data_IF_678959549346
#
_entry.id   IF_678959549346
#
_cell.length_a   1.000
_cell.length_b   1.000
_cell.length_c   1.000
_cell.angle_alpha   90.00
_cell.angle_beta   90.00
_cell.angle_gamma   90.00
#
_symmetry.space_group_name_H-M   'P 1'
#
loop_
_entity.id
_entity.type
_entity.pdbx_description
1 polymer ?
#
# COMPACT_ATOMS: atom_id res chain seq x y z
N UNK A 1 55.54 14.74 3.88
CA UNK A 1 53.87 13.65 3.61
C UNK A 1 53.42 13.48 2.18
N UNK A 2 53.71 12.60 1.73
CA UNK A 2 53.36 12.10 0.14
C UNK A 2 51.78 11.70 0.57
N UNK A 3 50.72 12.75 -0.25
CA UNK A 3 49.35 12.61 -0.49
C UNK A 3 49.05 12.32 -1.65
N UNK A 4 48.76 10.55 -1.27
CA UNK A 4 48.70 9.87 -2.33
C UNK A 4 46.91 10.30 -2.73
N UNK A 5 47.12 10.85 -4.30
CA UNK A 5 45.68 11.14 -5.02
C UNK A 5 45.57 10.13 -5.10
N UNK A 6 43.62 10.01 -5.68
CA UNK A 6 42.88 8.99 -6.55
C UNK A 6 43.34 9.69 -8.00
N UNK A 7 43.80 8.54 -8.69
CA UNK A 7 43.88 8.58 -9.90
C UNK A 7 41.93 9.26 -11.03
N UNK A 8 42.56 10.22 -12.16
CA UNK A 8 40.67 9.77 -12.55
C UNK A 8 40.49 8.99 -13.03
N UNK A 9 41.07 8.16 -13.53
CA UNK A 9 40.62 6.69 -14.21
C UNK A 9 40.13 5.88 -13.25
N UNK A 10 40.73 5.80 -12.18
CA UNK A 10 40.49 4.45 -11.04
C UNK A 10 38.92 5.59 -10.44
N UNK A 11 38.50 6.65 -10.51
CA UNK A 11 36.84 7.17 -10.71
C UNK A 11 36.35 6.90 -11.63
N UNK A 12 36.93 7.07 -12.54
CA UNK A 12 36.01 6.69 -14.16
C UNK A 12 35.40 5.40 -13.89
N UNK A 13 35.90 4.45 -13.63
CA UNK A 13 35.81 3.08 -13.76
C UNK A 13 34.75 2.82 -12.96
N UNK A 14 35.14 3.31 -11.47
CA UNK A 14 34.17 2.75 -10.26
C UNK A 14 32.87 3.32 -11.10
N UNK A 15 32.37 4.54 -11.36
CA UNK A 15 31.27 5.23 -11.51
C UNK A 15 30.34 4.55 -12.58
N UNK A 16 31.73 3.63 -13.73
CA UNK A 16 30.86 3.03 -14.79
C UNK A 16 30.33 1.22 -14.15
N UNK A 17 30.79 0.87 -13.43
CA UNK A 17 30.80 -0.27 -13.17
C UNK A 17 29.23 -0.06 -12.07
N UNK A 18 29.24 1.08 -11.42
CA UNK A 18 27.98 1.46 -10.21
C UNK A 18 26.96 1.91 -11.12
N UNK A 19 27.22 2.56 -12.28
CA UNK A 19 26.43 3.19 -13.38
C UNK A 19 25.24 1.75 -14.44
N UNK A 20 26.77 0.98 -14.62
CA UNK A 20 25.71 -0.51 -15.25
C UNK A 20 24.90 -1.50 -14.24
N UNK A 21 25.65 -1.87 -12.52
CA UNK A 21 24.72 -2.36 -11.58
C UNK A 21 23.21 -1.41 -10.82
N UNK A 22 23.26 -0.14 -11.33
CA UNK A 22 22.20 0.44 -11.34
C UNK A 22 21.35 0.20 -11.98
N UNK A 23 21.73 0.24 -13.45
CA UNK A 23 20.55 0.35 -14.55
C UNK A 23 19.86 -1.22 -14.85
N UNK A 24 20.91 -2.28 -13.82
CA UNK A 24 20.14 -3.47 -13.79
C UNK A 24 19.04 -3.53 -12.57
N UNK A 25 19.08 -2.83 -11.27
CA UNK A 25 19.03 -3.35 -9.92
C UNK A 25 17.27 -2.08 -9.76
N UNK A 26 17.84 -1.49 -10.68
CA UNK A 26 16.41 0.27 -10.33
C UNK A 26 15.44 -0.29 -11.01
N UNK A 27 15.29 -0.90 -12.09
CA UNK A 27 13.72 -1.47 -12.85
C UNK A 27 13.11 -3.00 -11.69
N UNK A 28 14.27 -3.76 -11.59
CA UNK A 28 13.79 -4.68 -10.45
C UNK A 28 13.35 -4.19 -9.38
N UNK A 29 13.70 -3.63 -8.77
CA UNK A 29 13.83 -2.67 -6.60
C UNK A 29 11.99 -2.10 -7.12
N UNK A 30 12.36 -1.38 -8.42
CA UNK A 30 10.70 -0.56 -8.93
C UNK A 30 9.59 -1.86 -8.51
N UNK A 31 9.71 -2.56 -9.42
CA UNK A 31 8.90 -4.01 -9.45
C UNK A 31 8.38 -4.46 -7.87
N UNK A 32 9.58 -5.02 -7.60
CA UNK A 32 9.62 -5.66 -5.70
C UNK A 32 8.81 -4.58 -5.09
N UNK A 33 8.96 -3.43 -4.81
CA UNK A 33 8.19 -2.55 -4.22
C UNK A 33 6.75 -2.61 -4.61
N UNK A 34 6.17 -2.19 -5.72
CA UNK A 34 4.94 -2.43 -6.03
C UNK A 34 4.24 -3.70 -5.72
N UNK A 35 4.85 -5.04 -5.93
CA UNK A 35 4.55 -5.77 -5.45
C UNK A 35 4.20 -6.07 -3.72
N UNK A 36 5.29 -5.64 -2.94
CA UNK A 36 4.88 -5.59 -1.64
C UNK A 36 4.33 -4.47 -1.13
N UNK A 37 4.18 -3.36 -1.42
CA UNK A 37 2.81 -2.54 -1.69
C UNK A 37 1.90 -3.19 -1.69
N UNK A 38 1.61 -3.56 -2.75
CA UNK A 38 0.35 -4.56 -2.84
C UNK A 38 -0.13 -5.74 -1.91
N UNK A 39 1.03 -6.66 -1.56
CA UNK A 39 0.90 -7.14 -0.49
C UNK A 39 0.47 -6.40 1.03
N UNK A 40 1.14 -5.96 1.13
CA UNK A 40 0.93 -4.72 2.45
C UNK A 40 -0.31 -4.72 2.38
N UNK A 41 -0.97 -3.98 1.43
CA UNK A 41 -2.01 -3.34 1.33
C UNK A 41 -3.70 -4.59 1.54
N UNK A 42 -3.43 -5.80 0.57
CA UNK A 42 -4.55 -6.90 0.71
C UNK A 42 -4.64 -7.09 2.28
N UNK A 43 -3.06 -6.99 3.21
CA UNK A 43 -3.02 -7.30 4.81
C UNK A 43 -3.69 -6.47 5.56
N UNK A 44 -3.83 -5.22 5.41
CA UNK A 44 -4.19 -3.85 6.01
C UNK A 44 -5.89 -3.68 5.62
N UNK A 45 -6.02 -4.27 4.30
CA UNK A 45 -7.35 -4.48 4.03
C UNK A 45 -8.42 -6.00 4.63
N UNK A 46 -7.14 -6.68 5.22
CA UNK A 46 -7.90 -8.02 5.85
C UNK A 46 -8.06 -7.90 7.26
N UNK A 47 -6.88 -6.84 7.53
CA UNK A 47 -7.45 -6.56 9.01
C UNK A 47 -8.35 -6.03 9.82
N UNK A 48 -8.60 -4.42 8.65
CA UNK A 48 -9.22 -4.00 8.77
C UNK A 48 -11.30 -4.50 8.77
N UNK A 49 -11.16 -5.85 7.63
CA UNK A 49 -12.13 -6.47 7.44
C UNK A 49 -12.50 -7.49 8.87
N UNK A 50 -11.53 -8.12 8.92
CA UNK A 50 -11.58 -8.72 10.22
C UNK A 50 -12.66 -7.60 11.73
N UNK A 51 -11.47 -6.95 11.61
CA UNK A 51 -11.81 -5.77 12.82
C UNK A 51 -13.41 -5.43 12.61
N UNK A 52 -14.32 -5.19 11.46
CA UNK A 52 -15.08 -4.48 11.10
C UNK A 52 -16.26 -6.09 11.58
N UNK A 53 -15.65 -7.19 10.74
CA UNK A 53 -16.44 -8.26 11.68
C UNK A 53 -16.62 -8.66 13.02
N UNK A 54 -15.37 -8.28 13.80
CA UNK A 54 -15.51 -8.67 15.15
C UNK A 54 -16.43 -7.53 15.55
N UNK A 55 -16.31 -6.18 15.16
CA UNK A 55 -17.58 -5.52 15.60
C UNK A 55 -18.86 -5.73 15.80
N UNK A 56 -19.11 -6.70 14.30
CA UNK A 56 -20.48 -6.88 14.37
C UNK A 56 -21.00 -7.88 14.81
N UNK A 57 -19.77 -9.09 15.31
CA UNK A 57 -20.12 -9.95 16.04
C UNK A 57 -20.21 -9.69 17.78
N UNK A 58 -20.10 -8.67 18.06
CA UNK A 58 -20.26 -7.91 19.17
C UNK A 58 -21.49 -6.83 19.40
N UNK A 59 -22.26 -6.50 17.98
CA UNK A 59 -23.01 -5.16 17.88
C UNK A 59 -23.98 -5.88 17.04
N UNK A 60 -24.52 -7.45 17.85
CA UNK A 60 -26.09 -8.15 17.13
C UNK A 60 -25.94 -7.95 15.95
N UNK A 61 -25.05 -7.99 14.97
CA UNK A 61 -24.54 -7.70 13.60
C UNK A 61 -24.95 -6.54 12.87
N UNK A 62 -24.48 -5.58 13.57
CA UNK A 62 -24.73 -4.36 13.09
C UNK A 62 -22.92 -4.15 12.75
N UNK A 63 -22.66 -3.62 11.34
CA UNK A 63 -21.17 -2.77 11.31
C UNK A 63 -20.93 -1.59 11.76
N UNK A 64 -19.71 -0.94 12.13
CA UNK A 64 -19.06 -0.04 12.33
C UNK A 64 -19.60 1.23 11.23
N UNK A 65 -20.41 2.33 11.63
CA UNK A 65 -20.73 3.51 11.05
C UNK A 65 -19.98 4.61 10.90
N UNK A 66 -18.34 3.89 11.94
CA UNK A 66 -17.61 5.35 11.52
C UNK A 66 -16.09 4.76 11.81
N UNK A 67 -15.13 5.80 11.38
CA UNK A 67 -14.13 4.85 11.37
C UNK A 67 -13.19 5.06 13.16
N UNK A 68 -13.98 5.65 14.30
CA UNK A 68 -13.38 5.57 15.44
C UNK A 68 -14.03 4.16 16.22
N UNK A 69 -15.40 3.91 15.53
CA UNK A 69 -15.72 2.97 15.88
C UNK A 69 -15.15 1.77 15.53
N UNK A 70 -14.85 1.53 14.56
CA UNK A 70 -13.85 0.59 14.46
C UNK A 70 -12.50 0.58 14.62
N UNK A 71 -11.56 1.62 15.09
CA UNK A 71 -10.51 1.85 15.54
C UNK A 71 -10.10 1.11 16.71
N UNK A 72 -11.55 1.29 17.77
CA UNK A 72 -11.37 0.37 18.98
C UNK A 72 -11.08 -1.32 18.51
N UNK A 73 -11.51 -1.52 17.45
CA UNK A 73 -10.94 -2.87 16.92
C UNK A 73 -9.76 -3.01 16.05
N UNK A 74 -9.67 -2.12 15.39
CA UNK A 74 -8.07 -2.04 14.94
C UNK A 74 -7.68 -0.50 14.83
N UNK A 75 -6.62 -0.16 15.34
CA UNK A 75 -6.18 1.04 16.01
C UNK A 75 -5.79 1.57 14.35
N UNK A 76 -5.39 0.76 13.30
CA UNK A 76 -5.32 0.85 12.23
C UNK A 76 -5.96 1.92 10.94
N UNK A 77 -7.44 1.47 11.55
CA UNK A 77 -8.50 2.39 11.02
C UNK A 77 -8.27 3.77 10.76
N UNK A 78 -7.72 4.49 11.88
CA UNK A 78 -7.63 5.86 12.16
C UNK A 78 -6.27 6.08 11.21
N UNK A 79 -5.33 5.51 10.86
CA UNK A 79 -4.37 5.87 9.91
C UNK A 79 -4.61 5.63 8.66
N UNK A 80 -5.38 4.90 8.53
CA UNK A 80 -5.48 4.44 6.89
C UNK A 80 -6.54 4.94 6.24
N UNK A 81 -7.90 4.99 7.03
CA UNK A 81 -9.20 5.21 6.43
C UNK A 81 -8.71 7.09 6.36
N UNK A 82 -8.79 7.19 4.68
CA UNK A 82 -8.82 8.74 4.27
C UNK A 82 -7.63 9.18 4.22
N UNK A 83 -6.29 8.26 4.27
CA UNK A 83 -5.21 7.93 4.09
C UNK A 83 -4.24 7.59 3.07
N UNK A 84 -2.86 8.32 2.63
CA UNK A 84 -1.51 7.45 2.04
C UNK A 84 -0.71 6.48 2.71
N UNK A 85 -0.78 5.17 2.59
CA UNK A 85 -0.12 4.35 3.36
C UNK A 85 0.52 3.49 2.76
N UNK A 86 1.88 3.06 1.93
CA UNK A 86 2.44 2.40 1.33
C UNK A 86 2.52 1.96 -0.48
N UNK A 87 1.82 3.30 -0.29
CA UNK A 87 2.12 3.58 -2.04
C UNK A 87 0.38 3.40 -2.17
N UNK A 88 -0.40 2.85 -1.78
CA UNK A 88 -1.62 3.61 -1.82
C UNK A 88 -2.59 4.57 -1.09
N UNK A 89 -3.89 4.85 -1.47
CA UNK A 89 -4.54 5.74 -0.96
C UNK A 89 -5.51 4.80 -0.49
N UNK A 90 -5.95 4.81 1.00
CA UNK A 90 -7.25 3.83 1.24
C UNK A 90 -8.58 4.98 1.69
N UNK A 91 -9.56 4.35 1.12
CA UNK A 91 -11.26 4.45 1.19
C UNK A 91 -11.69 3.74 2.45
N UNK A 92 -12.31 4.45 3.56
CA UNK A 92 -13.31 3.77 4.02
C UNK A 92 -14.93 3.97 4.19
N UNK A 93 -15.70 2.93 3.53
CA UNK A 93 -16.84 3.55 3.62
C UNK A 93 -17.85 2.68 4.62
N UNK A 94 -18.17 3.00 5.80
CA UNK A 94 -18.75 2.44 6.59
C UNK A 94 -20.14 2.59 7.24
N UNK A 95 -20.74 1.81 7.26
CA UNK A 95 -22.60 2.06 7.40
C UNK A 95 -22.70 0.62 8.63
N UNK A 96 -23.81 0.89 9.05
CA UNK A 96 -24.60 -0.09 10.34
C UNK A 96 -24.67 -1.81 9.41
N UNK A 97 -25.40 -1.28 7.81
CA UNK A 97 -25.80 -2.39 7.08
C UNK A 97 -24.51 -3.38 6.34
N UNK A 98 -23.04 -2.37 6.69
CA UNK A 98 -22.18 -3.23 5.77
C UNK A 98 -20.73 -2.50 5.66
N UNK A 99 -19.60 -2.55 4.95
CA UNK A 99 -18.77 -2.17 4.51
C UNK A 99 -17.99 -2.53 3.61
N UNK A 100 -17.25 -1.09 3.01
CA UNK A 100 -16.42 -0.88 2.19
C UNK A 100 -15.19 -0.72 2.24
N UNK A 101 -13.62 -1.16 2.06
CA UNK A 101 -12.95 -0.50 2.08
C UNK A 101 -12.05 -0.75 1.00
N UNK A 102 -11.46 0.20 0.08
CA UNK A 102 -10.54 0.30 -0.63
C UNK A 102 -9.41 0.43 -0.82
N UNK A 103 -8.46 0.21 -1.50
CA UNK A 103 -7.32 0.56 -1.58
C UNK A 103 -6.70 0.71 -3.50
N UNK A 104 -6.21 2.20 -3.62
CA UNK A 104 -5.93 2.37 -4.76
C UNK A 104 -4.78 2.97 -4.76
N UNK A 105 -3.85 2.75 -6.03
CA UNK A 105 -2.41 2.90 -5.71
C UNK A 105 -2.30 4.74 -6.00
N UNK A 106 -1.32 5.23 -4.88
CA UNK A 106 -1.02 7.11 -5.03
C UNK A 106 -0.42 7.25 -6.91
N UNK A 107 -0.27 6.11 -7.36
CA UNK A 107 0.35 6.44 -8.81
C UNK A 107 -0.10 5.44 -9.77
N UNK A 108 -0.57 5.09 -10.18
CA UNK A 108 -0.78 3.96 -11.23
C UNK A 108 0.79 3.13 -12.17
N UNK A 109 1.00 2.44 -11.97
CA UNK A 109 2.06 1.72 -12.55
C UNK A 109 3.23 2.65 -12.13
N UNK A 110 3.41 3.54 -10.61
CA UNK A 110 4.47 3.60 -9.85
C UNK A 110 4.97 2.37 -8.62
N UNK A 111 3.53 3.11 -7.76
CA UNK A 111 3.50 2.81 -6.21
C UNK A 111 2.36 1.43 -6.66
N UNK A 112 1.78 1.71 -7.49
CA UNK A 112 0.66 -0.42 -7.61
C UNK A 112 0.30 -0.03 -9.19
N UNK A 113 -0.57 -1.25 -9.50
CA UNK A 113 -0.83 -1.25 -10.74
C UNK A 113 -2.51 -2.15 -10.91
N UNK A 114 -2.93 -2.30 -9.10
CA UNK A 114 -3.95 -2.80 -9.00
C UNK A 114 -4.75 -2.29 -8.04
N UNK A 115 -5.98 -2.47 -8.39
CA UNK A 115 -7.01 -1.30 -7.18
C UNK A 115 -7.55 -2.44 -6.36
N UNK A 116 -7.54 -2.29 -5.03
CA UNK A 116 -8.12 -3.80 -4.27
C UNK A 116 -9.49 -3.03 -3.47
N UNK A 117 -10.50 -3.93 -3.38
CA UNK A 117 -11.46 -3.47 -2.45
C UNK A 117 -12.11 -4.52 -1.34
N UNK A 118 -12.23 -4.49 -0.36
CA UNK A 118 -12.80 -5.62 0.34
C UNK A 118 -14.26 -5.23 0.90
N UNK A 119 -15.36 -6.12 0.68
CA UNK A 119 -16.71 -5.72 1.25
C UNK A 119 -17.06 -6.76 2.32
N UNK A 120 -18.09 -6.00 2.83
CA UNK A 120 -18.87 -7.38 3.80
C UNK A 120 -19.12 -8.74 3.57
N UNK A 121 -18.50 -9.29 4.33
CA UNK A 121 -17.97 -10.97 4.29
C UNK A 121 -17.13 -11.27 3.40
N UNK A 122 -16.24 -10.54 4.02
CA UNK A 122 -14.62 -10.93 3.61
C UNK A 122 -14.18 -10.72 2.10
N UNK A 123 -14.94 -10.42 1.37
CA UNK A 123 -15.12 -10.60 -0.23
C UNK A 123 -13.73 -9.48 -0.73
N UNK A 124 -12.45 -10.04 -1.15
CA UNK A 124 -11.48 -9.09 -1.68
C UNK A 124 -11.66 -9.16 -2.91
N UNK A 125 -11.84 -7.80 -3.95
CA UNK A 125 -11.76 -8.02 -4.88
C UNK A 125 -10.55 -6.90 -5.60
N UNK A 126 -10.12 -7.45 -6.92
CA UNK A 126 -9.06 -7.17 -7.42
C UNK A 126 -9.07 -6.78 -8.52
N UNK A 127 -8.70 -5.66 -9.42
CA UNK A 127 -9.45 -4.99 -10.40
C UNK A 127 -7.72 -4.16 -10.84
N UNK A 128 -6.96 -4.06 -12.26
CA UNK A 128 -7.15 -3.43 -12.95
C UNK A 128 -7.31 -1.92 -12.21
N UNK A 129 -6.36 -0.78 -11.43
CA UNK A 129 -5.86 0.58 -11.63
C UNK A 129 -5.84 0.84 -12.51
N UNK A 130 -7.39 1.59 -12.95
CA UNK A 130 -7.32 3.09 -13.63
C UNK A 130 -7.14 4.00 -13.36
N UNK A 131 -6.55 4.75 -14.29
CA UNK A 131 -5.91 6.39 -13.69
C UNK A 131 -7.37 6.90 -13.77
N UNK A 132 -7.29 8.08 -12.52
CA UNK A 132 -8.21 8.69 -12.32
C UNK A 132 -8.93 9.44 -14.11
N UNK A 133 -9.86 9.68 -14.48
CA UNK A 133 -10.04 10.88 -15.64
C UNK A 133 -10.12 12.35 -15.22
N UNK A 134 -9.30 12.40 -16.12
CA UNK A 134 -9.03 13.91 -15.84
C UNK A 134 -10.20 14.81 -15.71
#
# INVERSE_FOLDING_TARGET
>A
MNRKGFTLVEIMIVVAIIALLAAIAIPNLLSARMTANDAAARANLRTLSTAAETYASANNGTYPADTASLANYASAASTLCGANSGGYTYTCTLAAGGYTIGAVPVTVGSTGTRSLSITTGGVLTDTAAVAPEP
#
